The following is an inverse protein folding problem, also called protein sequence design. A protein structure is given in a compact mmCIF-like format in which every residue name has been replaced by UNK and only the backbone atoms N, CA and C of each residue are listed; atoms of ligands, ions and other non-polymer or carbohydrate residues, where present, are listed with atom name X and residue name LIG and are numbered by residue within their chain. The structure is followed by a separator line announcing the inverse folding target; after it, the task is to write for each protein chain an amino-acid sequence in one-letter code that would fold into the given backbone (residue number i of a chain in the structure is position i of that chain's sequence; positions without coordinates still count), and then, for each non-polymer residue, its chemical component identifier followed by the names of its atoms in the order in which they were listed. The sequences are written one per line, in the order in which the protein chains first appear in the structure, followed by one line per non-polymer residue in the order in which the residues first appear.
data_IF_052892151853
#
_entry.id   IF_052892151853
#
_cell.length_a   1.000
_cell.length_b   1.000
_cell.length_c   1.000
_cell.angle_alpha   90.00
_cell.angle_beta   90.00
_cell.angle_gamma   90.00
#
_symmetry.space_group_name_H-M   'P 1'
#
loop_
_entity.id
_entity.type
_entity.pdbx_description
1 polymer ?
2 polymer ?
3 non-polymer ?
4 water ?
#
# COMPACT_ATOMS: atom_id res chain seq x y z
N UNK A 23 -25.55 11.90 -12.74
CA UNK A 23 -24.38 11.96 -11.86
C UNK A 23 -23.50 13.18 -12.15
N UNK A 24 -22.89 13.74 -11.10
CA UNK A 24 -21.95 14.84 -11.26
C UNK A 24 -20.56 14.24 -11.47
N UNK A 25 -19.91 14.61 -12.57
CA UNK A 25 -18.59 14.08 -12.86
C UNK A 25 -17.51 15.08 -12.46
N UNK A 26 -16.32 14.56 -12.19
CA UNK A 26 -15.19 15.36 -11.74
C UNK A 26 -13.96 15.07 -12.60
N UNK A 27 -13.17 16.12 -12.85
CA UNK A 27 -11.90 15.99 -13.57
C UNK A 27 -10.82 16.63 -12.71
N UNK A 28 -9.82 15.84 -12.33
CA UNK A 28 -8.74 16.31 -11.46
C UNK A 28 -7.42 16.24 -12.21
N UNK A 29 -6.57 17.26 -12.03
CA UNK A 29 -5.28 17.31 -12.69
C UNK A 29 -4.27 18.02 -11.78
N UNK A 30 -2.99 17.67 -11.86
CA UNK A 30 -2.49 16.59 -12.72
C UNK A 30 -2.67 15.23 -12.04
N UNK A 31 -2.56 14.15 -12.81
CA UNK A 31 -2.62 12.82 -12.20
C UNK A 31 -1.40 12.55 -11.31
N UNK A 32 -0.25 13.14 -11.65
CA UNK A 32 0.92 13.04 -10.80
C UNK A 32 1.80 14.26 -11.05
N UNK A 33 2.73 14.51 -10.14
CA UNK A 33 3.65 15.63 -10.28
C UNK A 33 4.84 15.44 -9.34
N UNK A 34 6.00 15.91 -9.80
CA UNK A 34 7.20 15.98 -8.99
C UNK A 34 7.43 17.42 -8.57
N UNK A 35 7.70 17.62 -7.28
CA UNK A 35 7.82 18.96 -6.71
C UNK A 35 8.94 18.98 -5.70
N UNK A 36 9.69 20.08 -5.66
CA UNK A 36 10.76 20.24 -4.70
C UNK A 36 10.23 20.75 -3.37
N UNK A 37 11.00 20.52 -2.31
CA UNK A 37 10.69 21.06 -1.00
C UNK A 37 10.66 22.58 -1.05
N UNK A 38 9.68 23.18 -0.39
CA UNK A 38 9.54 24.61 -0.33
C UNK A 38 8.85 25.24 -1.52
N UNK A 39 8.37 24.46 -2.48
CA UNK A 39 7.78 25.00 -3.69
C UNK A 39 6.26 25.06 -3.57
N UNK A 40 5.64 25.88 -4.42
CA UNK A 40 4.21 26.11 -4.40
C UNK A 40 3.51 25.10 -5.30
N UNK A 41 2.64 24.28 -4.70
CA UNK A 41 1.94 23.20 -5.39
C UNK A 41 0.47 23.58 -5.55
N UNK A 42 -0.06 23.42 -6.76
CA UNK A 42 -1.46 23.67 -7.05
C UNK A 42 -2.06 22.46 -7.75
N UNK A 43 -3.19 21.98 -7.23
CA UNK A 43 -3.95 20.87 -7.79
C UNK A 43 -5.33 21.40 -8.11
N UNK A 44 -5.87 21.04 -9.29
CA UNK A 44 -7.16 21.59 -9.71
C UNK A 44 -8.20 20.49 -9.92
N UNK A 45 -9.47 20.91 -9.91
CA UNK A 45 -10.62 20.02 -9.99
C UNK A 45 -11.76 20.75 -10.69
N UNK A 46 -12.39 20.12 -11.68
CA UNK A 46 -13.49 20.73 -12.42
C UNK A 46 -14.69 19.79 -12.34
N UNK A 47 -15.82 20.32 -11.85
CA UNK A 47 -17.06 19.55 -11.78
C UNK A 47 -17.88 19.78 -13.04
N UNK A 48 -18.69 18.78 -13.39
CA UNK A 48 -19.50 18.86 -14.61
C UNK A 48 -20.67 19.81 -14.48
N UNK A 49 -20.90 20.39 -13.31
CA UNK A 49 -21.93 21.40 -13.13
C UNK A 49 -21.53 22.27 -11.95
N UNK A 50 -22.23 23.39 -11.80
CA UNK A 50 -22.10 24.21 -10.58
C UNK A 50 -22.41 23.37 -9.35
N UNK A 51 -21.44 23.23 -8.44
CA UNK A 51 -21.65 22.48 -7.21
C UNK A 51 -21.68 23.39 -5.98
N UNK A 52 -21.81 24.71 -6.17
CA UNK A 52 -22.09 25.62 -5.04
C UNK A 52 -21.06 25.50 -3.92
N UNK A 53 -19.81 25.28 -4.31
CA UNK A 53 -18.66 25.21 -3.40
C UNK A 53 -18.75 24.06 -2.41
N UNK A 54 -19.65 23.09 -2.61
CA UNK A 54 -19.62 21.84 -1.82
C UNK A 54 -18.52 20.96 -2.39
N UNK A 55 -17.29 21.39 -2.14
CA UNK A 55 -16.08 20.73 -2.63
C UNK A 55 -15.13 20.59 -1.45
N UNK A 56 -14.71 19.36 -1.16
CA UNK A 56 -13.74 19.11 -0.11
C UNK A 56 -12.48 18.48 -0.70
N UNK A 57 -11.35 18.73 -0.04
CA UNK A 57 -10.06 18.18 -0.45
C UNK A 57 -9.56 17.20 0.61
N UNK A 58 -8.97 16.10 0.15
CA UNK A 58 -8.48 15.04 1.02
C UNK A 58 -7.03 14.70 0.71
N UNK A 59 -6.31 14.30 1.75
CA UNK A 59 -5.01 13.67 1.64
C UNK A 59 -5.15 12.21 2.01
N UNK A 60 -4.41 11.32 1.33
CA UNK A 60 -4.38 9.91 1.68
C UNK A 60 -2.96 9.38 1.58
N UNK A 61 -2.45 8.88 2.69
CA UNK A 61 -1.12 8.27 2.74
C UNK A 61 -1.24 6.75 2.57
N UNK A 62 -0.14 6.09 2.18
CA UNK A 62 -0.23 4.64 1.90
C UNK A 62 -0.72 3.85 3.10
N UNK A 63 -1.74 3.02 2.86
CA UNK A 63 -2.30 2.17 3.88
C UNK A 63 -3.20 2.87 4.88
N UNK A 64 -3.48 4.15 4.70
CA UNK A 64 -4.25 4.93 5.63
C UNK A 64 -5.56 5.39 4.98
N UNK A 65 -6.47 5.86 5.83
CA UNK A 65 -7.75 6.38 5.39
C UNK A 65 -7.60 7.81 4.89
N UNK A 66 -8.54 8.26 4.03
CA UNK A 66 -8.49 9.67 3.61
C UNK A 66 -8.66 10.59 4.80
N UNK A 67 -8.07 11.78 4.70
CA UNK A 67 -8.18 12.79 5.74
C UNK A 67 -8.55 14.12 5.11
N UNK A 68 -9.56 14.78 5.66
CA UNK A 68 -10.02 16.06 5.12
C UNK A 68 -9.00 17.15 5.37
N UNK A 69 -8.67 17.91 4.32
CA UNK A 69 -7.83 19.10 4.41
C UNK A 69 -8.65 20.38 4.41
N UNK A 70 -9.69 20.43 3.59
CA UNK A 70 -10.48 21.63 3.31
C UNK A 70 -11.92 21.18 3.09
N UNK A 71 -12.88 21.96 3.57
CA UNK A 71 -14.27 21.70 3.25
C UNK A 71 -14.93 22.99 2.75
N UNK A 72 -16.12 22.83 2.16
CA UNK A 72 -16.84 23.91 1.47
C UNK A 72 -15.88 24.81 0.69
N UNK A 73 -15.02 24.17 -0.10
CA UNK A 73 -14.13 24.80 -1.07
C UNK A 73 -12.95 25.57 -0.44
N UNK A 74 -13.18 26.34 0.63
CA UNK A 74 -12.08 27.11 1.19
C UNK A 74 -12.02 27.14 2.71
N UNK A 75 -12.82 26.34 3.41
CA UNK A 75 -12.85 26.40 4.87
C UNK A 75 -11.81 25.47 5.46
N UNK A 76 -11.08 25.97 6.46
CA UNK A 76 -9.93 25.26 7.00
C UNK A 76 -10.29 24.60 8.32
N UNK A 77 -9.43 23.65 8.72
CA UNK A 77 -9.69 22.79 9.86
C UNK A 77 -8.55 22.88 10.85
N UNK A 78 -8.89 22.86 12.14
CA UNK A 78 -7.88 22.73 13.18
C UNK A 78 -7.13 21.41 13.01
N UNK A 79 -5.81 21.47 13.11
CA UNK A 79 -4.99 20.30 12.93
C UNK A 79 -4.43 20.12 11.54
N UNK A 80 -4.83 20.96 10.59
CA UNK A 80 -4.30 20.97 9.23
C UNK A 80 -3.39 22.18 9.09
N UNK A 81 -2.12 22.00 8.70
CA UNK A 81 -1.18 23.12 8.68
C UNK A 81 -1.63 24.24 7.76
N UNK A 82 -1.26 25.47 8.14
CA UNK A 82 -1.76 26.65 7.42
C UNK A 82 -1.29 26.70 5.97
N UNK A 83 -0.26 25.92 5.59
CA UNK A 83 0.20 25.97 4.22
C UNK A 83 -0.80 25.40 3.22
N UNK A 84 -1.85 24.70 3.69
CA UNK A 84 -2.91 24.20 2.83
C UNK A 84 -4.03 25.24 2.73
N UNK A 85 -4.48 25.49 1.50
CA UNK A 85 -5.61 26.39 1.28
C UNK A 85 -6.37 25.95 0.04
N UNK A 86 -7.65 26.28 0.01
CA UNK A 86 -8.50 25.95 -1.13
C UNK A 86 -9.18 27.18 -1.70
N UNK A 87 -9.62 27.11 -2.95
CA UNK A 87 -10.29 28.23 -3.58
C UNK A 87 -11.15 27.73 -4.73
N UNK A 88 -12.00 28.62 -5.23
CA UNK A 88 -12.82 28.36 -6.39
C UNK A 88 -14.30 28.48 -6.09
N UNK A 89 -15.08 28.38 -7.17
CA UNK A 89 -16.54 28.45 -7.12
C UNK A 89 -17.07 27.95 -8.45
N UNK A 90 -18.39 27.80 -8.53
CA UNK A 90 -18.98 27.28 -9.76
C UNK A 90 -18.48 25.86 -10.02
N UNK A 91 -17.76 25.67 -11.13
CA UNK A 91 -17.24 24.36 -11.50
C UNK A 91 -15.77 24.16 -11.17
N UNK A 92 -15.02 25.23 -10.90
CA UNK A 92 -13.56 25.21 -10.89
C UNK A 92 -13.01 25.44 -9.50
N UNK A 93 -12.14 24.53 -9.03
CA UNK A 93 -11.61 24.57 -7.68
C UNK A 93 -10.14 24.19 -7.71
N UNK A 94 -9.42 24.63 -6.69
CA UNK A 94 -7.99 24.34 -6.60
C UNK A 94 -7.58 24.18 -5.15
N UNK A 95 -6.62 23.28 -4.92
CA UNK A 95 -5.97 23.12 -3.62
C UNK A 95 -4.55 23.64 -3.77
N UNK A 96 -4.10 24.45 -2.82
CA UNK A 96 -2.75 25.03 -2.86
C UNK A 96 -1.97 24.63 -1.61
N UNK A 97 -0.75 24.14 -1.82
CA UNK A 97 0.24 23.98 -0.76
C UNK A 97 1.27 25.08 -0.99
N UNK A 98 1.27 26.09 -0.12
CA UNK A 98 2.10 27.27 -0.37
C UNK A 98 3.59 26.95 -0.26
N UNK A 99 3.97 25.93 0.52
CA UNK A 99 5.37 25.56 0.66
C UNK A 99 5.44 24.07 0.99
N UNK A 100 5.90 23.26 0.05
CA UNK A 100 5.85 21.81 0.22
C UNK A 100 6.79 21.35 1.31
N UNK A 101 6.31 20.41 2.13
CA UNK A 101 7.12 19.78 3.16
C UNK A 101 7.12 18.28 2.96
N UNK A 102 8.15 17.62 3.52
CA UNK A 102 8.34 16.18 3.32
C UNK A 102 7.07 15.39 3.58
N UNK A 103 6.38 15.72 4.68
CA UNK A 103 5.18 14.98 5.07
C UNK A 103 4.01 15.19 4.12
N UNK A 104 4.15 16.05 3.11
CA UNK A 104 3.06 16.26 2.15
C UNK A 104 3.09 15.26 1.00
N UNK A 105 4.14 14.43 0.91
CA UNK A 105 4.19 13.33 -0.03
C UNK A 105 2.97 12.42 0.16
N UNK A 106 2.28 12.11 -0.94
CA UNK A 106 1.10 11.27 -0.87
C UNK A 106 0.13 11.56 -2.02
N UNK A 107 -1.09 11.09 -1.85
CA UNK A 107 -2.15 11.24 -2.85
C UNK A 107 -3.21 12.23 -2.34
N UNK A 108 -3.82 12.95 -3.29
CA UNK A 108 -4.79 14.00 -2.97
C UNK A 108 -6.02 13.84 -3.84
N UNK A 109 -7.20 14.08 -3.25
CA UNK A 109 -8.48 13.90 -3.95
C UNK A 109 -9.40 15.07 -3.67
N UNK A 110 -10.06 15.57 -4.71
CA UNK A 110 -11.21 16.43 -4.49
C UNK A 110 -12.47 15.59 -4.38
N UNK A 111 -13.51 16.19 -3.80
CA UNK A 111 -14.79 15.54 -3.54
C UNK A 111 -15.90 16.56 -3.75
N UNK A 112 -16.83 16.29 -4.65
CA UNK A 112 -18.07 17.06 -4.68
C UNK A 112 -19.09 16.38 -3.78
N UNK A 113 -19.74 17.17 -2.93
CA UNK A 113 -20.84 16.65 -2.11
C UNK A 113 -22.04 17.59 -2.20
N UNK A 114 -22.21 18.23 -3.35
CA UNK A 114 -23.46 18.94 -3.59
C UNK A 114 -24.63 17.97 -3.66
N UNK A 115 -24.44 16.81 -4.30
CA UNK A 115 -25.51 15.86 -4.46
C UNK A 115 -24.97 14.45 -4.28
N UNK A 116 -25.73 13.61 -3.61
CA UNK A 116 -25.34 12.22 -3.57
C UNK A 116 -25.90 11.48 -4.80
N UNK A 117 -25.17 10.51 -5.39
CA UNK A 117 -23.85 10.01 -4.97
C UNK A 117 -22.73 11.03 -5.14
N UNK A 118 -21.96 11.21 -4.06
CA UNK A 118 -20.80 12.09 -4.09
C UNK A 118 -19.78 11.55 -5.08
N UNK A 119 -18.86 12.43 -5.48
CA UNK A 119 -17.91 12.07 -6.53
C UNK A 119 -16.51 12.52 -6.13
N UNK A 120 -15.60 11.57 -5.98
CA UNK A 120 -14.18 11.86 -5.82
C UNK A 120 -13.53 12.11 -7.19
N UNK A 121 -12.58 13.04 -7.22
CA UNK A 121 -11.66 13.10 -8.34
C UNK A 121 -10.83 11.84 -8.46
N UNK A 122 -10.18 11.70 -9.62
CA UNK A 122 -9.35 10.52 -9.90
C UNK A 122 -8.04 10.55 -9.13
N UNK A 123 -7.62 11.69 -8.62
CA UNK A 123 -6.53 11.75 -7.66
C UNK A 123 -5.26 12.31 -8.27
N UNK A 124 -4.40 12.84 -7.38
CA UNK A 124 -3.11 13.40 -7.74
C UNK A 124 -2.05 12.79 -6.84
N UNK A 125 -1.06 12.13 -7.45
CA UNK A 125 0.08 11.59 -6.72
C UNK A 125 1.17 12.64 -6.63
N UNK A 126 1.52 13.04 -5.41
CA UNK A 126 2.53 14.06 -5.15
C UNK A 126 3.84 13.38 -4.72
N UNK A 127 4.88 13.53 -5.54
CA UNK A 127 6.18 12.93 -5.24
C UNK A 127 7.24 14.03 -5.21
N UNK A 128 8.27 13.81 -4.37
CA UNK A 128 9.22 14.85 -4.02
C UNK A 128 10.51 14.66 -4.81
N UNK A 129 11.08 15.78 -5.29
CA UNK A 129 12.34 15.75 -6.04
C UNK A 129 13.53 15.67 -5.09
N UNK A 130 14.54 14.92 -5.51
CA UNK A 130 15.80 14.84 -4.79
C UNK A 130 16.92 14.60 -5.81
N UNK A 131 18.14 14.60 -5.33
CA UNK A 131 19.28 14.30 -6.20
C UNK A 131 19.24 12.83 -6.64
N UNK A 132 19.83 12.56 -7.79
CA UNK A 132 19.90 11.19 -8.29
C UNK A 132 20.76 10.34 -7.35
N UNK A 133 20.42 9.06 -7.25
CA UNK A 133 21.13 8.17 -6.33
C UNK A 133 21.19 6.78 -6.92
N UNK A 134 22.38 6.18 -6.89
CA UNK A 134 22.55 4.83 -7.41
C UNK A 134 22.01 3.81 -6.41
N UNK A 135 21.45 2.70 -6.91
CA UNK A 135 20.92 1.68 -6.01
C UNK A 135 22.01 0.93 -5.27
N UNK A 136 21.69 0.49 -4.06
CA UNK A 136 22.51 -0.46 -3.33
C UNK A 136 21.95 -1.86 -3.60
N UNK A 137 22.75 -2.70 -4.25
CA UNK A 137 22.27 -3.98 -4.76
C UNK A 137 22.81 -5.09 -3.88
N UNK A 138 21.91 -5.99 -3.46
CA UNK A 138 22.26 -7.17 -2.67
C UNK A 138 21.56 -8.38 -3.27
N UNK A 139 22.27 -9.51 -3.35
CA UNK A 139 21.75 -10.73 -3.94
C UNK A 139 21.76 -11.84 -2.89
N UNK A 140 20.77 -12.71 -2.94
CA UNK A 140 20.53 -13.71 -1.90
C UNK A 140 20.28 -15.07 -2.53
N UNK A 141 21.14 -16.07 -2.29
CA UNK A 141 20.88 -17.42 -2.78
C UNK A 141 19.66 -18.03 -2.10
N UNK A 142 19.12 -19.13 -2.63
CA UNK A 142 18.02 -19.80 -1.95
C UNK A 142 18.41 -20.23 -0.55
N UNK A 143 17.45 -20.17 0.36
CA UNK A 143 17.71 -20.66 1.70
C UNK A 143 17.71 -22.18 1.71
N UNK A 144 18.36 -22.76 2.71
CA UNK A 144 18.39 -24.21 2.82
C UNK A 144 17.00 -24.78 3.06
N UNK A 145 16.13 -24.03 3.77
CA UNK A 145 14.77 -24.51 3.99
C UNK A 145 14.02 -24.66 2.67
N UNK A 146 14.07 -23.64 1.81
CA UNK A 146 13.36 -23.73 0.54
C UNK A 146 13.92 -24.86 -0.33
N UNK A 147 15.24 -25.02 -0.32
CA UNK A 147 15.84 -26.12 -1.08
C UNK A 147 15.36 -27.47 -0.59
N UNK A 148 15.26 -27.64 0.73
CA UNK A 148 14.75 -28.91 1.25
C UNK A 148 13.30 -29.15 0.82
N UNK A 149 12.56 -28.09 0.54
CA UNK A 149 11.18 -28.22 0.08
C UNK A 149 11.08 -28.40 -1.43
N UNK A 150 12.17 -28.26 -2.17
CA UNK A 150 12.17 -28.53 -3.59
C UNK A 150 12.09 -27.33 -4.52
N UNK A 151 12.12 -26.11 -3.97
CA UNK A 151 12.13 -24.91 -4.78
C UNK A 151 13.42 -24.11 -4.56
N UNK A 152 13.62 -23.11 -5.43
CA UNK A 152 14.85 -22.32 -5.38
C UNK A 152 14.53 -20.91 -5.88
N UNK A 153 14.37 -19.97 -4.96
CA UNK A 153 14.19 -18.57 -5.30
C UNK A 153 15.48 -17.81 -5.06
N UNK A 154 15.88 -17.01 -6.03
CA UNK A 154 17.01 -16.09 -5.90
C UNK A 154 16.46 -14.68 -5.82
N UNK A 155 16.89 -13.93 -4.81
CA UNK A 155 16.32 -12.62 -4.50
C UNK A 155 17.40 -11.55 -4.63
N UNK A 156 17.02 -10.42 -5.21
CA UNK A 156 17.91 -9.29 -5.41
C UNK A 156 17.20 -8.05 -4.89
N UNK A 157 17.84 -7.32 -3.97
CA UNK A 157 17.31 -6.06 -3.46
C UNK A 157 18.04 -4.90 -4.11
N UNK A 158 17.29 -3.92 -4.57
CA UNK A 158 17.84 -2.68 -5.12
C UNK A 158 17.28 -1.57 -4.25
N UNK A 159 18.10 -1.04 -3.36
CA UNK A 159 17.64 -0.17 -2.28
C UNK A 159 18.08 1.27 -2.48
N UNK A 160 17.15 2.20 -2.28
CA UNK A 160 17.44 3.62 -2.12
C UNK A 160 18.04 4.23 -3.38
N UNK A 161 17.33 4.14 -4.49
CA UNK A 161 17.76 4.76 -5.74
C UNK A 161 16.77 5.85 -6.15
N UNK A 162 17.24 6.72 -7.05
CA UNK A 162 16.43 7.79 -7.60
C UNK A 162 17.02 8.23 -8.94
N UNK A 163 16.20 8.40 -9.99
CA UNK A 163 14.73 8.33 -9.96
C UNK A 163 14.15 6.92 -9.96
N UNK A 164 12.83 6.85 -10.12
CA UNK A 164 12.11 5.59 -10.00
C UNK A 164 12.46 4.61 -11.12
N UNK A 165 12.77 5.12 -12.31
CA UNK A 165 13.00 4.27 -13.47
C UNK A 165 14.24 3.41 -13.28
N UNK A 166 14.05 2.10 -13.31
CA UNK A 166 15.16 1.16 -13.18
C UNK A 166 14.78 -0.14 -13.88
N UNK A 167 15.80 -0.86 -14.35
CA UNK A 167 15.62 -2.16 -14.97
C UNK A 167 16.56 -3.16 -14.30
N UNK A 168 16.04 -4.36 -14.04
CA UNK A 168 16.81 -5.45 -13.48
C UNK A 168 16.86 -6.57 -14.49
N UNK A 169 18.04 -7.14 -14.68
CA UNK A 169 18.22 -8.29 -15.55
C UNK A 169 18.85 -9.41 -14.74
N UNK A 170 18.31 -10.61 -14.87
CA UNK A 170 18.91 -11.81 -14.28
C UNK A 170 19.70 -12.54 -15.35
N UNK A 171 20.81 -13.13 -14.93
CA UNK A 171 21.61 -13.98 -15.79
C UNK A 171 22.01 -15.23 -15.03
N UNK A 172 22.01 -16.37 -15.73
CA UNK A 172 22.38 -17.65 -15.16
C UNK A 172 23.47 -18.24 -16.05
N UNK A 173 24.64 -18.51 -15.46
CA UNK A 173 25.81 -18.95 -16.21
C UNK A 173 26.15 -17.97 -17.34
N UNK A 174 25.84 -16.69 -17.12
CA UNK A 174 26.06 -15.65 -18.10
C UNK A 174 24.95 -15.44 -19.09
N UNK A 175 23.84 -16.18 -18.97
CA UNK A 175 22.75 -16.13 -19.93
C UNK A 175 21.52 -15.50 -19.28
N UNK A 176 20.96 -14.49 -19.95
CA UNK A 176 19.82 -13.77 -19.39
C UNK A 176 18.61 -14.70 -19.25
N UNK A 177 17.90 -14.54 -18.13
CA UNK A 177 16.70 -15.31 -17.84
C UNK A 177 15.56 -14.34 -17.56
N UNK A 178 14.46 -14.50 -18.32
CA UNK A 178 13.31 -13.62 -18.17
C UNK A 178 12.10 -14.28 -17.54
N UNK A 179 11.96 -15.60 -17.67
CA UNK A 179 10.81 -16.29 -17.10
C UNK A 179 11.02 -16.57 -15.63
N UNK A 180 9.92 -16.56 -14.88
CA UNK A 180 9.96 -16.84 -13.45
C UNK A 180 10.41 -15.69 -12.57
N UNK A 181 10.27 -14.44 -13.02
CA UNK A 181 10.74 -13.29 -12.28
C UNK A 181 9.54 -12.49 -11.79
N UNK A 182 9.56 -12.11 -10.52
CA UNK A 182 8.54 -11.24 -9.94
C UNK A 182 9.22 -10.02 -9.35
N UNK A 183 8.74 -8.83 -9.72
CA UNK A 183 9.32 -7.57 -9.29
C UNK A 183 8.32 -6.80 -8.45
N UNK A 184 8.80 -6.10 -7.43
CA UNK A 184 7.93 -5.26 -6.61
C UNK A 184 8.65 -3.99 -6.21
N UNK A 185 7.96 -2.86 -6.31
CA UNK A 185 8.49 -1.55 -5.96
C UNK A 185 7.79 -1.00 -4.73
N UNK A 186 8.57 -0.39 -3.85
CA UNK A 186 8.00 0.37 -2.76
C UNK A 186 7.46 1.70 -3.27
N UNK A 187 6.60 2.32 -2.46
CA UNK A 187 6.27 3.72 -2.63
C UNK A 187 7.52 4.58 -2.38
N UNK A 188 7.40 5.87 -2.68
CA UNK A 188 8.51 6.78 -2.39
C UNK A 188 8.80 6.76 -0.90
N UNK A 189 10.07 6.56 -0.57
CA UNK A 189 10.52 6.50 0.81
C UNK A 189 10.17 7.78 1.54
N UNK A 190 9.42 7.66 2.66
CA UNK A 190 8.94 8.83 3.36
C UNK A 190 10.04 9.57 4.11
N UNK A 191 11.27 9.05 4.16
CA UNK A 191 12.33 9.66 4.93
C UNK A 191 13.50 10.17 4.11
N UNK A 192 13.77 9.61 2.92
CA UNK A 192 14.82 10.13 2.06
C UNK A 192 14.40 10.29 0.61
N UNK A 193 13.12 10.08 0.28
CA UNK A 193 12.54 10.32 -1.04
C UNK A 193 13.10 9.38 -2.12
N UNK A 194 13.80 8.32 -1.74
CA UNK A 194 14.27 7.36 -2.72
C UNK A 194 13.20 6.30 -2.98
N UNK A 195 13.54 5.34 -3.84
CA UNK A 195 12.71 4.20 -4.15
C UNK A 195 13.52 2.93 -3.93
N UNK A 196 12.83 1.83 -3.68
CA UNK A 196 13.47 0.52 -3.64
C UNK A 196 12.66 -0.49 -4.43
N UNK A 197 13.31 -1.55 -4.86
CA UNK A 197 12.61 -2.61 -5.55
C UNK A 197 13.22 -3.96 -5.19
N UNK A 198 12.39 -4.99 -5.26
CA UNK A 198 12.80 -6.36 -4.99
C UNK A 198 12.51 -7.19 -6.23
N UNK A 199 13.44 -8.07 -6.58
CA UNK A 199 13.29 -8.94 -7.74
C UNK A 199 13.59 -10.37 -7.31
N UNK A 200 12.64 -11.28 -7.56
CA UNK A 200 12.76 -12.68 -7.16
C UNK A 200 12.70 -13.57 -8.39
N UNK A 201 13.77 -14.33 -8.62
CA UNK A 201 13.82 -15.30 -9.70
C UNK A 201 13.57 -16.68 -9.08
N UNK A 202 12.45 -17.30 -9.44
CA UNK A 202 12.05 -18.57 -8.87
C UNK A 202 12.33 -19.70 -9.85
N UNK A 203 13.17 -20.64 -9.45
CA UNK A 203 13.51 -21.82 -10.23
C UNK A 203 13.13 -23.06 -9.45
N UNK A 204 13.04 -24.19 -10.15
CA UNK A 204 13.01 -25.46 -9.45
C UNK A 204 14.39 -25.73 -8.84
N UNK A 205 14.40 -26.56 -7.80
CA UNK A 205 15.67 -26.89 -7.15
C UNK A 205 16.63 -27.58 -8.11
N UNK A 206 16.10 -28.45 -8.98
CA UNK A 206 16.97 -29.18 -9.89
C UNK A 206 17.50 -28.30 -11.00
N UNK A 207 16.70 -27.33 -11.47
CA UNK A 207 17.22 -26.36 -12.43
C UNK A 207 18.28 -25.48 -11.77
N UNK A 208 18.05 -25.09 -10.51
CA UNK A 208 19.06 -24.35 -9.76
C UNK A 208 20.36 -25.13 -9.67
N UNK A 209 20.29 -26.44 -9.45
CA UNK A 209 21.48 -27.25 -9.27
C UNK A 209 22.20 -27.58 -10.59
N UNK A 210 21.60 -27.28 -11.74
CA UNK A 210 22.25 -27.51 -13.03
C UNK A 210 23.10 -26.33 -13.48
N UNK A 211 23.28 -25.31 -12.64
CA UNK A 211 24.01 -24.12 -13.05
C UNK A 211 24.82 -23.59 -11.88
N UNK A 212 25.81 -22.75 -12.22
CA UNK A 212 26.84 -22.34 -11.26
C UNK A 212 26.75 -20.87 -10.86
N UNK A 213 26.66 -19.96 -11.82
CA UNK A 213 26.73 -18.53 -11.53
C UNK A 213 25.35 -17.89 -11.67
N UNK A 214 24.99 -17.06 -10.68
CA UNK A 214 23.70 -16.38 -10.64
C UNK A 214 23.96 -14.90 -10.43
N UNK A 215 23.34 -14.06 -11.27
CA UNK A 215 23.71 -12.65 -11.37
C UNK A 215 22.47 -11.79 -11.55
N UNK A 216 22.36 -10.73 -10.76
CA UNK A 216 21.37 -9.69 -10.99
C UNK A 216 22.09 -8.38 -11.24
N UNK A 217 21.73 -7.71 -12.33
CA UNK A 217 22.35 -6.46 -12.72
C UNK A 217 21.28 -5.40 -12.89
N UNK A 218 21.61 -4.17 -12.49
CA UNK A 218 20.68 -3.05 -12.47
C UNK A 218 21.18 -1.99 -13.43
N UNK A 219 20.31 -1.57 -14.34
CA UNK A 219 20.59 -0.44 -15.22
C UNK A 219 19.79 0.76 -14.73
N UNK A 220 20.46 1.90 -14.61
CA UNK A 220 19.88 3.06 -13.96
C UNK A 220 20.56 4.31 -14.51
N UNK A 221 19.88 5.45 -14.32
CA UNK A 221 20.38 6.72 -14.83
C UNK A 221 21.73 7.09 -14.22
N UNK A 222 22.00 6.64 -12.99
CA UNK A 222 23.18 7.04 -12.23
C UNK A 222 24.47 6.38 -12.69
N UNK A 223 24.43 5.48 -13.67
CA UNK A 223 25.63 4.78 -14.12
C UNK A 223 25.47 4.36 -15.57
N UNK A 224 26.49 4.60 -16.38
CA UNK A 224 26.45 4.15 -17.77
C UNK A 224 26.57 2.64 -17.87
N UNK A 225 27.21 2.00 -16.89
CA UNK A 225 27.36 0.56 -16.84
C UNK A 225 26.53 -0.02 -15.71
N UNK A 226 26.02 -1.25 -15.88
CA UNK A 226 25.14 -1.83 -14.85
C UNK A 226 25.90 -2.12 -13.57
N UNK A 227 25.17 -2.10 -12.46
CA UNK A 227 25.73 -2.54 -11.18
C UNK A 227 25.36 -4.01 -11.02
N UNK A 228 26.38 -4.84 -10.82
CA UNK A 228 26.26 -6.29 -10.94
C UNK A 228 26.58 -6.92 -9.60
N UNK A 229 25.68 -7.78 -9.12
CA UNK A 229 25.93 -8.64 -7.98
C UNK A 229 25.75 -10.08 -8.41
N UNK A 230 26.71 -10.93 -8.05
CA UNK A 230 26.71 -12.30 -8.51
C UNK A 230 27.19 -13.23 -7.39
N UNK A 231 26.87 -14.52 -7.54
CA UNK A 231 27.42 -15.54 -6.66
C UNK A 231 27.52 -16.85 -7.42
N UNK A 232 28.33 -17.76 -6.88
CA UNK A 232 28.44 -19.11 -7.39
C UNK A 232 27.84 -20.10 -6.39
N UNK A 233 27.05 -21.04 -6.92
CA UNK A 233 26.26 -21.96 -6.10
C UNK A 233 27.09 -22.78 -5.11
N UNK A 234 28.41 -22.75 -5.20
CA UNK A 234 29.24 -23.48 -4.24
C UNK A 234 30.34 -22.66 -3.59
N UNK A 235 30.78 -21.56 -4.19
CA UNK A 235 31.84 -20.76 -3.61
C UNK A 235 31.39 -20.18 -2.27
N UNK A 236 32.36 -19.83 -1.45
CA UNK A 236 32.08 -19.15 -0.19
C UNK A 236 33.11 -18.05 0.08
N UNK B 20 -12.36 8.79 23.65
CA UNK B 20 -11.81 8.93 22.30
C UNK B 20 -12.92 8.74 21.28
N UNK B 21 -12.90 9.53 20.20
CA UNK B 21 -13.91 9.44 19.14
C UNK B 21 -13.31 8.67 17.97
N UNK B 22 -13.98 7.60 17.54
CA UNK B 22 -13.38 6.77 16.51
C UNK B 22 -14.42 5.86 15.87
N UNK B 23 -14.10 5.43 14.65
CA UNK B 23 -14.82 4.39 13.92
C UNK B 23 -13.88 3.20 13.79
N UNK B 24 -14.36 2.00 14.11
CA UNK B 24 -13.53 0.80 14.04
C UNK B 24 -14.26 -0.28 13.23
N UNK B 25 -13.64 -0.72 12.14
CA UNK B 25 -14.25 -1.67 11.23
C UNK B 25 -13.79 -3.09 11.52
N UNK B 26 -14.57 -4.05 11.03
CA UNK B 26 -14.25 -5.46 11.23
C UNK B 26 -13.09 -5.87 10.31
N UNK B 27 -12.58 -7.09 10.54
CA UNK B 27 -11.32 -7.52 9.96
C UNK B 27 -11.45 -7.99 8.52
N UNK B 28 -10.30 -8.34 7.94
CA UNK B 28 -10.27 -8.72 6.51
C UNK B 28 -11.08 -9.98 6.23
N UNK B 29 -11.55 -10.10 4.98
CA UNK B 29 -12.44 -11.17 4.57
C UNK B 29 -11.95 -11.84 3.29
N UNK B 30 -12.27 -13.14 3.17
CA UNK B 30 -12.19 -13.88 1.92
C UNK B 30 -13.54 -14.54 1.73
N UNK B 31 -14.20 -14.25 0.61
CA UNK B 31 -15.53 -14.78 0.35
C UNK B 31 -15.60 -15.26 -1.10
N UNK B 32 -16.50 -16.26 -1.35
CA UNK B 32 -16.56 -16.89 -2.66
C UNK B 32 -17.37 -16.06 -3.65
N UNK B 33 -17.06 -16.16 -4.94
CA UNK B 33 -17.93 -15.56 -5.95
C UNK B 33 -19.35 -16.07 -5.77
N UNK B 34 -20.31 -15.18 -5.93
CA UNK B 34 -21.72 -15.50 -5.79
C UNK B 34 -22.24 -15.66 -4.37
N UNK B 35 -21.40 -15.51 -3.36
CA UNK B 35 -21.84 -15.58 -1.97
C UNK B 35 -22.17 -14.17 -1.47
N UNK B 36 -22.13 -13.96 -0.15
CA UNK B 36 -22.41 -12.65 0.42
C UNK B 36 -21.50 -12.42 1.61
N UNK B 37 -21.36 -11.16 2.02
CA UNK B 37 -20.48 -10.81 3.11
C UNK B 37 -21.13 -9.66 3.86
N UNK B 38 -20.90 -9.61 5.18
CA UNK B 38 -21.43 -8.54 6.01
C UNK B 38 -20.30 -7.98 6.87
N UNK B 39 -19.95 -6.71 6.65
CA UNK B 39 -18.88 -6.04 7.38
C UNK B 39 -19.51 -5.02 8.32
N UNK B 40 -18.79 -4.67 9.38
CA UNK B 40 -19.34 -3.81 10.41
C UNK B 40 -18.42 -2.63 10.68
N UNK B 41 -18.99 -1.62 11.34
CA UNK B 41 -18.27 -0.39 11.65
C UNK B 41 -18.87 0.14 12.94
N UNK B 42 -18.10 0.12 14.03
CA UNK B 42 -18.57 0.52 15.34
C UNK B 42 -18.08 1.93 15.66
N UNK B 43 -19.02 2.81 16.02
CA UNK B 43 -18.73 4.19 16.38
C UNK B 43 -18.70 4.29 17.89
N UNK B 44 -17.68 4.95 18.43
CA UNK B 44 -17.61 5.13 19.88
C UNK B 44 -17.17 6.55 20.20
N UNK B 45 -17.72 7.10 21.27
CA UNK B 45 -17.33 8.39 21.77
C UNK B 45 -18.05 9.58 21.17
N UNK B 46 -18.93 9.36 20.20
CA UNK B 46 -19.58 10.48 19.52
C UNK B 46 -20.63 11.15 20.40
N UNK B 47 -20.89 12.44 20.18
CA UNK B 47 -21.98 13.11 20.91
C UNK B 47 -23.34 12.47 20.61
N UNK B 48 -24.26 12.57 21.59
CA UNK B 48 -25.60 12.04 21.39
C UNK B 48 -26.26 12.71 20.18
N UNK B 49 -27.23 12.01 19.57
CA UNK B 49 -28.14 12.61 18.58
C UNK B 49 -27.43 13.04 17.30
N UNK B 50 -26.31 12.40 16.94
CA UNK B 50 -25.61 12.76 15.71
C UNK B 50 -25.32 11.56 14.82
N UNK B 51 -26.01 10.44 15.02
CA UNK B 51 -25.61 9.24 14.29
C UNK B 51 -25.78 9.41 12.79
N UNK B 52 -24.75 9.02 12.04
CA UNK B 52 -24.87 8.75 10.62
C UNK B 52 -23.71 7.85 10.21
N UNK B 53 -23.81 7.26 9.03
CA UNK B 53 -22.69 6.50 8.49
C UNK B 53 -22.76 6.56 6.97
N UNK B 54 -21.60 6.66 6.35
CA UNK B 54 -21.46 6.58 4.90
C UNK B 54 -20.47 5.47 4.59
N UNK B 55 -20.64 4.83 3.43
CA UNK B 55 -19.79 3.71 3.05
C UNK B 55 -19.15 3.98 1.69
N UNK B 56 -17.86 3.69 1.59
CA UNK B 56 -17.02 4.01 0.44
C UNK B 56 -16.25 2.76 0.05
N UNK B 57 -16.02 2.59 -1.26
CA UNK B 57 -15.19 1.51 -1.77
C UNK B 57 -13.98 2.13 -2.47
N UNK B 58 -12.80 1.56 -2.21
CA UNK B 58 -11.58 1.94 -2.93
C UNK B 58 -10.91 0.69 -3.45
N UNK B 59 -10.84 0.56 -4.77
CA UNK B 59 -10.12 -0.54 -5.39
C UNK B 59 -8.65 -0.18 -5.59
N UNK B 60 -7.77 -1.18 -5.46
CA UNK B 60 -6.37 -1.06 -5.88
C UNK B 60 -5.68 0.17 -5.30
N UNK B 61 -6.14 0.63 -4.13
CA UNK B 61 -5.60 1.81 -3.50
C UNK B 61 -5.78 3.11 -4.28
N UNK B 62 -6.65 3.11 -5.28
CA UNK B 62 -6.76 4.25 -6.18
C UNK B 62 -8.11 4.95 -6.05
N UNK B 63 -8.96 4.82 -7.07
CA UNK B 63 -10.23 5.55 -7.12
C UNK B 63 -11.12 5.18 -5.95
N UNK B 64 -11.91 6.15 -5.46
CA UNK B 64 -12.93 5.87 -4.46
C UNK B 64 -14.32 6.14 -5.00
N UNK B 65 -15.31 5.36 -4.55
CA UNK B 65 -16.70 5.55 -4.95
C UNK B 65 -17.59 5.38 -3.72
N UNK B 66 -18.76 6.01 -3.74
CA UNK B 66 -19.68 5.95 -2.60
C UNK B 66 -20.77 4.91 -2.83
N UNK B 67 -21.03 4.09 -1.81
CA UNK B 67 -22.01 3.02 -1.88
C UNK B 67 -23.39 3.49 -1.43
N UNK B 68 -23.43 4.14 -0.27
CA UNK B 68 -24.71 4.58 0.28
C UNK B 68 -24.48 5.18 1.66
N UNK B 69 -25.59 5.53 2.31
CA UNK B 69 -25.45 6.13 3.63
C UNK B 69 -26.71 5.93 4.45
N UNK B 70 -26.57 6.08 5.76
CA UNK B 70 -27.70 6.21 6.68
C UNK B 70 -27.49 7.54 7.40
N UNK B 71 -28.33 8.53 7.12
CA UNK B 71 -28.15 9.85 7.72
C UNK B 71 -29.48 10.60 7.73
N UNK B 72 -30.14 10.73 8.88
CA UNK B 72 -31.41 11.47 8.90
C UNK B 72 -31.31 12.89 8.37
N UNK B 73 -30.18 13.58 8.58
CA UNK B 73 -29.99 14.93 8.09
C UNK B 73 -29.70 14.98 6.59
N UNK B 74 -29.56 13.83 5.93
CA UNK B 74 -29.38 13.82 4.48
C UNK B 74 -30.45 12.95 3.80
N UNK B 75 -31.57 12.71 4.49
CA UNK B 75 -32.71 12.09 3.88
C UNK B 75 -32.95 10.64 4.22
N UNK B 76 -32.26 10.10 5.21
CA UNK B 76 -32.46 8.72 5.62
C UNK B 76 -31.46 7.74 5.04
N UNK B 77 -31.95 6.60 4.57
CA UNK B 77 -31.09 5.57 3.98
C UNK B 77 -31.19 5.67 2.47
N UNK B 78 -30.04 5.79 1.79
CA UNK B 78 -29.99 5.95 0.35
C UNK B 78 -28.80 5.22 -0.24
N UNK B 79 -28.95 4.76 -1.48
CA UNK B 79 -27.91 4.01 -2.16
C UNK B 79 -27.51 4.68 -3.46
N UNK B 80 -26.22 4.60 -3.77
CA UNK B 80 -25.78 4.83 -5.13
C UNK B 80 -26.43 3.79 -6.04
N UNK B 81 -27.04 4.26 -7.14
CA UNK B 81 -27.71 3.37 -8.09
C UNK B 81 -26.85 2.17 -8.46
N UNK B 82 -25.54 2.38 -8.56
CA UNK B 82 -24.63 1.29 -8.93
C UNK B 82 -24.67 0.13 -7.94
N UNK B 83 -24.88 0.41 -6.66
CA UNK B 83 -24.83 -0.59 -5.60
C UNK B 83 -26.19 -0.93 -5.02
N UNK B 84 -27.29 -0.37 -5.54
CA UNK B 84 -28.59 -0.53 -4.88
C UNK B 84 -29.04 -1.99 -4.87
N UNK B 85 -28.71 -2.74 -5.93
CA UNK B 85 -29.14 -4.13 -5.97
C UNK B 85 -28.43 -5.01 -4.95
N UNK B 86 -27.13 -4.81 -4.76
CA UNK B 86 -26.33 -5.78 -4.03
C UNK B 86 -25.87 -5.30 -2.65
N UNK B 87 -26.18 -4.09 -2.25
CA UNK B 87 -25.78 -3.57 -0.94
C UNK B 87 -26.99 -3.35 -0.05
N UNK B 88 -26.84 -3.65 1.23
CA UNK B 88 -27.89 -3.38 2.21
C UNK B 88 -27.21 -2.80 3.44
N UNK B 89 -27.62 -1.60 3.83
CA UNK B 89 -27.07 -0.87 4.98
C UNK B 89 -28.03 -0.93 6.14
N UNK B 90 -27.53 -1.30 7.31
CA UNK B 90 -28.35 -1.38 8.52
C UNK B 90 -27.53 -0.80 9.67
N UNK B 91 -28.19 -0.61 10.80
CA UNK B 91 -27.51 -0.06 11.97
C UNK B 91 -28.17 -0.60 13.23
N UNK B 92 -27.33 -1.04 14.16
CA UNK B 92 -27.74 -1.31 15.54
C UNK B 92 -27.64 0.04 16.25
N UNK B 93 -28.79 0.69 16.46
CA UNK B 93 -28.77 2.05 17.03
C UNK B 93 -28.35 2.06 18.49
N UNK B 94 -28.56 0.97 19.23
CA UNK B 94 -28.11 0.91 20.62
C UNK B 94 -26.59 1.03 20.71
N UNK B 95 -25.87 0.24 19.91
CA UNK B 95 -24.42 0.19 20.00
C UNK B 95 -23.72 1.08 18.99
N UNK B 96 -24.48 1.80 18.16
CA UNK B 96 -23.92 2.63 17.09
C UNK B 96 -23.01 1.80 16.17
N UNK B 97 -23.44 0.58 15.85
CA UNK B 97 -22.72 -0.29 14.94
C UNK B 97 -23.42 -0.33 13.60
N UNK B 98 -22.73 0.11 12.55
CA UNK B 98 -23.23 0.06 11.18
C UNK B 98 -22.83 -1.27 10.54
N UNK B 99 -23.68 -1.76 9.64
CA UNK B 99 -23.40 -2.98 8.89
C UNK B 99 -23.63 -2.73 7.41
N UNK B 100 -22.77 -3.32 6.59
CA UNK B 100 -22.96 -3.31 5.14
C UNK B 100 -22.92 -4.75 4.67
N UNK B 101 -24.01 -5.20 4.08
CA UNK B 101 -24.12 -6.54 3.53
C UNK B 101 -24.08 -6.43 2.01
N UNK B 102 -23.21 -7.23 1.38
CA UNK B 102 -23.03 -7.24 -0.06
C UNK B 102 -23.25 -8.65 -0.57
N UNK B 103 -24.04 -8.80 -1.63
CA UNK B 103 -24.16 -10.14 -2.21
C UNK B 103 -23.85 -10.09 -3.71
N UNK B 104 -24.13 -11.17 -4.43
CA UNK B 104 -23.76 -11.30 -5.83
C UNK B 104 -22.29 -10.92 -6.05
N UNK B 105 -21.42 -11.44 -5.18
CA UNK B 105 -20.02 -11.02 -5.17
C UNK B 105 -19.27 -11.51 -6.41
N UNK B 106 -18.45 -10.60 -6.97
CA UNK B 106 -17.59 -10.82 -8.11
C UNK B 106 -16.19 -10.32 -7.79
N UNK B 107 -15.23 -10.72 -8.62
CA UNK B 107 -13.85 -10.28 -8.41
C UNK B 107 -13.73 -8.76 -8.39
N UNK B 108 -14.59 -8.05 -9.13
CA UNK B 108 -14.55 -6.59 -9.10
C UNK B 108 -14.97 -6.02 -7.75
N UNK B 109 -15.59 -6.81 -6.88
CA UNK B 109 -15.90 -6.36 -5.54
C UNK B 109 -14.72 -6.53 -4.58
N UNK B 110 -13.59 -7.08 -5.04
CA UNK B 110 -12.40 -7.18 -4.20
C UNK B 110 -11.81 -5.78 -4.02
N UNK B 111 -11.80 -5.29 -2.78
CA UNK B 111 -11.46 -3.88 -2.55
C UNK B 111 -11.37 -3.62 -1.06
N UNK B 112 -10.90 -2.41 -0.71
CA UNK B 112 -10.99 -1.92 0.65
C UNK B 112 -12.28 -1.13 0.79
N UNK B 113 -13.07 -1.45 1.81
CA UNK B 113 -14.31 -0.75 2.10
C UNK B 113 -14.14 0.12 3.34
N UNK B 114 -14.47 1.39 3.20
CA UNK B 114 -14.36 2.35 4.29
C UNK B 114 -15.74 2.76 4.76
N UNK B 115 -15.89 2.96 6.07
CA UNK B 115 -16.98 3.77 6.60
C UNK B 115 -16.46 5.16 6.96
N UNK B 116 -17.35 6.13 6.95
CA UNK B 116 -17.01 7.51 7.30
C UNK B 116 -18.23 8.16 7.91
N UNK B 117 -18.01 9.08 8.83
CA UNK B 117 -19.11 9.72 9.54
C UNK B 117 -19.04 11.23 9.36
N UNK B 118 -20.16 11.81 8.97
CA UNK B 118 -20.25 13.24 8.74
C UNK B 118 -20.38 13.98 10.06
N UNK B 119 -19.61 15.05 10.20
CA UNK B 119 -19.56 15.84 11.42
C UNK B 119 -20.16 17.20 11.11
N UNK B 120 -21.27 17.53 11.76
CA UNK B 120 -22.05 18.69 11.41
C UNK B 120 -21.76 19.84 12.36
N UNK B 121 -21.50 21.03 11.81
CA UNK B 121 -21.23 22.23 12.61
C UNK B 121 -21.98 23.44 12.04
N UNK B 124 -20.70 24.44 9.04
CA UNK B 124 -20.38 23.54 7.95
C UNK B 124 -20.31 22.09 8.39
N UNK B 125 -20.03 21.19 7.46
CA UNK B 125 -19.88 19.79 7.80
C UNK B 125 -18.74 19.19 7.01
N UNK B 126 -18.14 18.14 7.55
CA UNK B 126 -17.13 17.44 6.79
C UNK B 126 -17.03 16.02 7.34
N UNK B 127 -16.40 15.15 6.57
CA UNK B 127 -16.21 13.76 6.96
C UNK B 127 -15.01 13.68 7.89
N UNK B 128 -15.26 14.00 9.16
CA UNK B 128 -14.20 14.16 10.15
C UNK B 128 -13.61 12.84 10.59
N UNK B 129 -14.38 11.75 10.53
CA UNK B 129 -13.89 10.46 11.02
C UNK B 129 -14.08 9.40 9.96
N UNK B 130 -13.07 8.56 9.81
CA UNK B 130 -13.08 7.43 8.88
C UNK B 130 -12.68 6.18 9.63
N UNK B 131 -13.27 5.04 9.25
CA UNK B 131 -12.78 3.78 9.74
C UNK B 131 -11.43 3.45 9.11
N UNK B 132 -10.78 2.39 9.62
CA UNK B 132 -9.48 2.06 9.08
C UNK B 132 -9.58 1.22 7.80
N UNK B 133 -10.78 0.87 7.38
CA UNK B 133 -10.96 0.11 6.16
C UNK B 133 -11.02 -1.38 6.43
N UNK B 134 -11.80 -2.08 5.61
CA UNK B 134 -11.90 -3.54 5.65
C UNK B 134 -11.54 -4.09 4.28
N UNK B 135 -10.52 -4.94 4.23
CA UNK B 135 -10.13 -5.57 2.97
C UNK B 135 -11.01 -6.79 2.72
N UNK B 136 -11.64 -6.82 1.55
CA UNK B 136 -12.48 -7.96 1.13
C UNK B 136 -11.89 -8.50 -0.16
N UNK B 137 -11.55 -9.79 -0.15
CA UNK B 137 -11.14 -10.51 -1.35
C UNK B 137 -12.27 -11.44 -1.77
N UNK B 138 -12.68 -11.35 -3.03
CA UNK B 138 -13.69 -12.24 -3.60
C UNK B 138 -12.94 -13.19 -4.51
N UNK B 139 -12.86 -14.47 -4.13
CA UNK B 139 -12.12 -15.44 -4.93
C UNK B 139 -12.54 -16.85 -4.54
N UNK B 140 -12.48 -17.74 -5.52
CA UNK B 140 -12.65 -19.17 -5.26
C UNK B 140 -11.34 -19.86 -4.89
N UNK B 141 -10.21 -19.18 -4.99
CA UNK B 141 -8.91 -19.81 -4.70
C UNK B 141 -8.80 -20.16 -3.22
N UNK B 142 -7.97 -21.15 -2.94
CA UNK B 142 -7.86 -21.70 -1.58
C UNK B 142 -6.93 -20.88 -0.70
N UNK B 143 -7.35 -20.66 0.54
CA UNK B 143 -6.45 -20.13 1.55
C UNK B 143 -5.20 -20.97 1.63
N UNK B 144 -4.04 -20.31 1.68
CA UNK B 144 -2.76 -20.99 1.69
C UNK B 144 -1.82 -20.23 2.62
N UNK B 145 -1.31 -20.91 3.64
CA UNK B 145 -0.35 -20.32 4.54
C UNK B 145 0.99 -20.13 3.84
N UNK B 146 1.72 -19.05 4.15
CA UNK B 146 2.99 -18.81 3.46
C UNK B 146 4.11 -19.72 3.95
N UNK B 147 5.09 -19.95 3.08
CA UNK B 147 6.40 -20.38 3.50
C UNK B 147 7.24 -19.15 3.77
N UNK B 148 7.97 -19.15 4.88
CA UNK B 148 8.79 -18.02 5.29
C UNK B 148 10.25 -18.48 5.30
N UNK B 149 11.10 -17.75 4.57
CA UNK B 149 12.48 -18.13 4.37
C UNK B 149 13.39 -16.99 4.82
N UNK B 150 14.40 -17.27 5.65
CA UNK B 150 15.40 -16.25 5.96
C UNK B 150 16.39 -16.10 4.82
N UNK B 151 16.83 -14.86 4.58
CA UNK B 151 17.79 -14.57 3.53
C UNK B 151 19.05 -14.00 4.18
N UNK B 152 20.07 -14.82 4.32
CA UNK B 152 21.36 -14.36 4.79
C UNK B 152 22.24 -13.98 3.59
N UNK B 153 23.21 -13.09 3.79
CA UNK B 153 24.10 -12.72 2.68
C UNK B 153 24.85 -13.93 2.12
N UNK B 154 25.39 -13.75 0.92
CA UNK B 154 26.16 -14.79 0.24
C UNK B 154 27.30 -15.27 1.15
N UNK B 155 27.61 -16.56 1.05
CA UNK B 155 28.66 -17.17 1.88
C UNK B 155 29.99 -16.46 1.68
N UNK B 156 30.68 -16.18 2.78
CA UNK B 156 31.99 -15.56 2.72
C UNK B 156 32.18 -14.42 3.71
N UNK B 157 33.38 -13.84 3.73
CA UNK B 157 33.64 -12.70 4.60
C UNK B 157 32.83 -11.49 4.15
N UNK B 158 32.40 -10.69 5.13
CA UNK B 158 31.62 -9.50 4.83
C UNK B 158 32.49 -8.45 4.14
N UNK B 159 31.97 -7.86 3.08
CA UNK B 159 32.66 -6.83 2.32
C UNK B 159 31.91 -5.53 2.55
N UNK B 160 32.31 -4.80 3.59
CA UNK B 160 31.75 -3.48 3.85
C UNK B 160 31.37 -3.30 5.30
N UNK B 161 31.03 -2.05 5.62
CA UNK B 161 30.65 -1.63 6.96
C UNK B 161 29.16 -1.83 7.24
N UNK B 162 28.39 -2.24 6.25
CA UNK B 162 26.97 -2.45 6.40
C UNK B 162 26.58 -3.79 5.79
N UNK B 163 25.50 -4.36 6.28
CA UNK B 163 25.04 -5.66 5.84
C UNK B 163 23.52 -5.61 5.67
N UNK B 164 23.01 -6.26 4.63
CA UNK B 164 21.58 -6.29 4.32
C UNK B 164 21.09 -7.72 4.40
N UNK B 165 20.06 -7.94 5.22
CA UNK B 165 19.43 -9.24 5.36
C UNK B 165 18.04 -9.21 4.75
N UNK B 166 17.48 -10.40 4.51
CA UNK B 166 16.20 -10.49 3.84
C UNK B 166 15.29 -11.54 4.47
N UNK B 167 14.00 -11.38 4.19
CA UNK B 167 12.97 -12.33 4.59
C UNK B 167 12.06 -12.52 3.38
N UNK B 168 11.83 -13.77 2.99
CA UNK B 168 11.00 -14.08 1.83
C UNK B 168 9.74 -14.80 2.28
N UNK B 169 8.59 -14.28 1.88
CA UNK B 169 7.28 -14.76 2.31
C UNK B 169 6.56 -15.23 1.04
N UNK B 170 6.60 -16.53 0.77
CA UNK B 170 6.27 -17.03 -0.56
C UNK B 170 5.02 -17.90 -0.54
N UNK B 171 4.19 -17.73 -1.56
CA UNK B 171 3.07 -18.60 -1.84
C UNK B 171 1.93 -18.62 -0.84
N UNK B 172 1.33 -17.46 -0.55
CA UNK B 172 0.20 -17.39 0.39
C UNK B 172 -1.04 -16.82 -0.28
N UNK B 173 -2.19 -17.08 0.34
CA UNK B 173 -3.45 -16.52 -0.14
C UNK B 173 -4.47 -16.58 0.98
N UNK B 174 -5.31 -15.54 1.17
CA UNK B 174 -5.32 -14.24 0.52
C UNK B 174 -4.48 -13.22 1.30
N UNK B 175 -4.52 -11.96 0.86
CA UNK B 175 -4.01 -10.86 1.67
C UNK B 175 -4.88 -10.70 2.91
N UNK B 176 -4.35 -10.08 3.98
CA UNK B 176 -3.02 -9.49 4.15
C UNK B 176 -1.99 -10.41 4.81
N UNK B 177 -0.73 -9.98 4.80
CA UNK B 177 0.28 -10.46 5.73
C UNK B 177 0.91 -9.25 6.39
N UNK B 178 1.42 -9.44 7.60
CA UNK B 178 2.20 -8.42 8.27
C UNK B 178 3.58 -8.98 8.57
N UNK B 179 4.59 -8.12 8.46
CA UNK B 179 5.97 -8.51 8.69
C UNK B 179 6.66 -7.47 9.55
N UNK B 180 7.42 -7.94 10.54
CA UNK B 180 8.27 -7.09 11.37
C UNK B 180 9.65 -7.72 11.52
N UNK B 181 10.59 -6.93 12.02
CA UNK B 181 11.92 -7.39 12.37
C UNK B 181 12.14 -7.15 13.85
N UNK B 182 12.56 -8.19 14.58
CA UNK B 182 12.77 -8.12 16.03
C UNK B 182 11.51 -7.59 16.72
N UNK B 183 10.37 -8.14 16.29
CA UNK B 183 9.06 -7.83 16.87
C UNK B 183 8.76 -6.34 16.83
N UNK B 184 9.26 -5.64 15.81
CA UNK B 184 9.00 -4.23 15.62
C UNK B 184 10.05 -3.29 16.18
N UNK B 185 10.95 -3.79 17.03
CA UNK B 185 11.98 -2.92 17.61
C UNK B 185 13.03 -2.52 16.58
N UNK B 186 13.20 -3.29 15.52
CA UNK B 186 14.09 -2.95 14.42
C UNK B 186 13.21 -2.41 13.29
N UNK B 187 13.18 -1.08 13.14
CA UNK B 187 12.25 -0.44 12.23
C UNK B 187 12.92 0.42 11.18
N UNK B 188 13.97 1.16 11.52
CA UNK B 188 14.69 1.91 10.51
C UNK B 188 15.57 0.97 9.69
N UNK B 189 15.82 1.37 8.44
CA UNK B 189 16.54 0.49 7.55
C UNK B 189 15.74 -0.66 7.01
N UNK B 190 14.44 -0.70 7.27
CA UNK B 190 13.56 -1.77 6.83
C UNK B 190 12.83 -1.33 5.57
N UNK B 191 12.84 -2.18 4.55
CA UNK B 191 12.07 -1.98 3.33
C UNK B 191 11.25 -3.24 3.11
N UNK B 192 9.94 -3.13 3.26
CA UNK B 192 9.04 -4.26 3.04
C UNK B 192 8.25 -3.99 1.77
N UNK B 193 8.32 -4.91 0.85
CA UNK B 193 7.81 -4.65 -0.48
C UNK B 193 6.38 -5.16 -0.63
N UNK B 194 5.56 -4.45 -1.40
CA UNK B 194 4.19 -4.90 -1.65
C UNK B 194 4.17 -6.30 -2.23
N UNK B 195 3.18 -7.07 -1.81
CA UNK B 195 3.00 -8.42 -2.36
C UNK B 195 2.69 -8.35 -3.85
N UNK B 196 3.09 -9.40 -4.57
CA UNK B 196 2.78 -9.55 -5.99
C UNK B 196 2.04 -10.87 -6.17
N UNK B 197 0.94 -10.83 -6.93
CA UNK B 197 0.08 -11.97 -7.11
C UNK B 197 0.47 -12.72 -8.36
N UNK B 198 0.68 -14.03 -8.24
CA UNK B 198 0.88 -14.87 -9.42
C UNK B 198 0.22 -16.23 -9.20
N UNK B 199 -0.66 -16.61 -10.12
CA UNK B 199 -1.31 -17.92 -10.09
C UNK B 199 -1.99 -18.18 -8.75
N UNK B 200 -2.85 -17.23 -8.35
CA UNK B 200 -3.61 -17.30 -7.10
C UNK B 200 -2.73 -17.36 -5.86
N UNK B 201 -1.44 -17.02 -5.96
CA UNK B 201 -0.56 -16.99 -4.81
C UNK B 201 0.24 -15.69 -4.75
N UNK B 202 0.35 -15.13 -3.55
CA UNK B 202 1.10 -13.91 -3.31
C UNK B 202 2.52 -14.21 -2.85
N UNK B 203 3.44 -13.32 -3.20
CA UNK B 203 4.81 -13.38 -2.68
C UNK B 203 5.22 -11.99 -2.21
N UNK B 204 5.84 -11.92 -1.05
CA UNK B 204 6.25 -10.67 -0.45
C UNK B 204 7.66 -10.85 0.10
N UNK B 205 8.42 -9.76 0.18
CA UNK B 205 9.75 -9.84 0.75
C UNK B 205 10.03 -8.58 1.56
N UNK B 206 11.07 -8.65 2.40
CA UNK B 206 11.49 -7.50 3.17
C UNK B 206 13.00 -7.53 3.35
N UNK B 207 13.64 -6.38 3.17
CA UNK B 207 15.06 -6.25 3.45
C UNK B 207 15.26 -5.34 4.66
N UNK B 208 16.29 -5.64 5.44
CA UNK B 208 16.69 -4.80 6.55
C UNK B 208 18.20 -4.60 6.47
N UNK B 209 18.66 -3.39 6.77
CA UNK B 209 20.07 -3.05 6.68
C UNK B 209 20.56 -2.51 8.02
N UNK B 210 21.63 -3.12 8.54
CA UNK B 210 22.23 -2.73 9.80
C UNK B 210 23.74 -2.72 9.62
N UNK B 211 24.44 -2.09 10.57
CA UNK B 211 25.90 -2.04 10.49
C UNK B 211 26.51 -3.43 10.70
N UNK B 212 27.69 -3.63 10.12
CA UNK B 212 28.36 -4.92 10.19
C UNK B 212 28.59 -5.36 11.64
N UNK B 213 28.87 -4.41 12.53
CA UNK B 213 29.09 -4.74 13.94
C UNK B 213 27.82 -5.14 14.66
N UNK B 214 26.65 -5.06 14.01
CA UNK B 214 25.40 -5.48 14.63
C UNK B 214 25.10 -6.95 14.37
N UNK B 215 25.38 -7.44 13.16
CA UNK B 215 25.01 -8.79 12.77
C UNK B 215 26.20 -9.50 12.17
N UNK B 216 26.43 -10.78 12.51
CA UNK B 216 25.58 -11.65 13.32
C UNK B 216 25.79 -11.55 14.83
N UNK B 217 26.48 -10.50 15.29
CA UNK B 217 26.71 -10.34 16.72
C UNK B 217 25.41 -10.37 17.51
N UNK B 218 24.42 -9.61 17.05
CA UNK B 218 23.11 -9.53 17.68
C UNK B 218 22.09 -10.28 16.86
N UNK B 219 21.04 -10.76 17.54
CA UNK B 219 20.03 -11.57 16.88
C UNK B 219 19.11 -10.70 16.03
N UNK B 220 18.82 -11.15 14.82
CA UNK B 220 17.86 -10.49 13.93
C UNK B 220 16.90 -11.56 13.41
N UNK B 221 15.60 -11.34 13.61
CA UNK B 221 14.57 -12.29 13.26
C UNK B 221 13.45 -11.56 12.53
N UNK B 222 12.90 -12.21 11.52
CA UNK B 222 11.73 -11.73 10.80
C UNK B 222 10.49 -12.40 11.36
N UNK B 223 9.48 -11.61 11.67
CA UNK B 223 8.21 -12.12 12.21
C UNK B 223 7.11 -11.90 11.18
N UNK B 224 6.40 -12.97 10.82
CA UNK B 224 5.40 -12.94 9.78
C UNK B 224 4.08 -13.45 10.36
N UNK B 225 3.01 -12.70 10.12
CA UNK B 225 1.66 -13.14 10.44
C UNK B 225 0.82 -13.18 9.17
N UNK B 226 0.06 -14.27 9.00
CA UNK B 226 -0.91 -14.41 7.91
C UNK B 226 -2.27 -14.69 8.53
N UNK B 227 -3.11 -13.67 8.71
CA UNK B 227 -4.37 -13.85 9.48
C UNK B 227 -5.31 -14.91 8.93
N UNK B 228 -5.41 -15.04 7.60
CA UNK B 228 -6.39 -15.97 7.03
C UNK B 228 -6.15 -17.39 7.51
N UNK B 229 -4.87 -17.79 7.64
CA UNK B 229 -4.52 -19.11 8.12
C UNK B 229 -4.11 -19.12 9.59
N UNK B 230 -4.34 -18.00 10.32
CA UNK B 230 -3.94 -17.87 11.73
C UNK B 230 -2.47 -18.28 11.94
N UNK B 231 -1.63 -17.89 10.99
CA UNK B 231 -0.21 -18.22 10.99
C UNK B 231 0.59 -17.10 11.64
N UNK B 232 1.48 -17.45 12.57
CA UNK B 232 2.49 -16.52 13.08
C UNK B 232 3.83 -17.26 13.17
N UNK B 233 4.82 -16.79 12.42
CA UNK B 233 6.09 -17.52 12.26
C UNK B 233 7.25 -16.56 12.50
N UNK B 234 8.31 -17.09 13.12
CA UNK B 234 9.56 -16.35 13.32
C UNK B 234 10.70 -17.12 12.65
N UNK B 235 11.50 -16.41 11.85
CA UNK B 235 12.68 -16.99 11.21
C UNK B 235 13.89 -16.16 11.56
N UNK B 236 14.81 -16.75 12.33
CA UNK B 236 16.06 -16.09 12.66
C UNK B 236 16.99 -16.11 11.46
N UNK B 237 17.66 -14.98 11.21
CA UNK B 237 18.62 -14.89 10.12
C UNK B 237 19.96 -15.42 10.62
N UNK B 238 20.44 -16.53 10.03
CA UNK B 238 21.68 -17.20 10.43
C UNK B 238 22.72 -17.11 9.32
N UNK B 239 23.99 -16.87 9.67
CA UNK B 239 25.04 -16.87 8.64
C UNK B 239 25.09 -18.21 7.91
N UNK B 240 25.34 -18.14 6.60
CA UNK B 240 25.34 -19.33 5.77
C UNK B 240 26.54 -20.23 6.09
N UNK B 241 26.45 -21.48 5.63
CA UNK B 241 27.52 -22.43 5.77
C UNK B 241 28.09 -22.83 4.42
N UNK B 242 29.12 -23.69 4.43
CA UNK B 242 29.79 -24.12 3.19
C UNK B 242 28.90 -24.92 2.26
X LIG C 1 19.08 -25.00 -16.97
X LIG D 1 26.27 -9.26 -17.36
X LIG E 1 6.55 24.92 7.83
X LIG F 1 14.05 3.68 3.48
X LIG G 1 -26.17 -12.71 3.01
X LIG H 1 -7.46 4.32 21.23
#
# INVERSE_FOLDING_TARGET
MDMRTPAQFLGILLLWFPGIKCDIKMTQSPSSMYVSLGERVTITCKASQDINRYLSWFQQKPGKSPKTLIYRANRMLDGVPSRFSGSGSGQDYSLTISSLEYEDMGNYYCLQYDEFPFTFGSGTKLEIKRADAAPTVSIFPPSSEQLTSGGASVVCFLNNFYPKDINVKWKIDGSERQNGVLNSWTDQDSKDSTYSMSSTLTLTKDEYERHNSYTCEATHKTSTSPIVKSFNRNEC
MEWRWIFLFLLSGTTGVHSEIQLQQSGPELVKPGASVKVSCKASGFPFSTYNIYWVIQSHGKSLEWIGYIDPYNGGTSYNQKFRGKATLTVDKSSSTAYMHLNSLTSEDSAVYYCARRWYTYDGDWFAYWGQGTLVTVSAAKTTAPSVYPLAPVCGDTTGSSVTLGCLVKGYFPEPVTLTWNSGSLSSGVHTFPAVLQSDLYTLSSSVTVTSSTWPSQSITCNVAHPASSTKVDKKIEPRGPTIKPCPPCKCP
ZN ZN
ZN ZN
ZN ZN
ZN ZN
ZN ZN
ZN ZN
#
